data_IF_706131383205
#
_entry.id   IF_706131383205
#
_cell.length_a   1.000
_cell.length_b   1.000
_cell.length_c   1.000
_cell.angle_alpha   90.00
_cell.angle_beta   90.00
_cell.angle_gamma   90.00
#
_symmetry.space_group_name_H-M   'P 1'
#
loop_
_entity.id
_entity.type
_entity.pdbx_description
1 polymer ?
#
# COMPACT_ATOMS: atom_id res chain seq x y z
N UNK A 1 2.59 2.40 22.53
CA UNK A 1 2.11 2.33 21.37
C UNK A 1 3.29 2.25 20.43
N UNK A 2 2.63 1.66 19.14
CA UNK A 2 3.02 1.10 18.30
C UNK A 2 4.38 1.83 17.52
N UNK A 3 3.73 3.17 17.41
CA UNK A 3 5.31 3.82 16.58
C UNK A 3 6.27 3.81 17.62
N UNK A 4 6.34 3.85 19.08
CA UNK A 4 7.28 4.04 19.87
C UNK A 4 8.43 2.45 19.65
N UNK A 5 7.95 1.49 19.25
CA UNK A 5 7.92 0.02 19.16
C UNK A 5 8.81 0.00 17.83
N UNK A 6 8.18 0.66 16.87
CA UNK A 6 8.88 0.42 15.44
C UNK A 6 9.83 1.39 15.75
N UNK A 7 9.84 2.47 16.22
CA UNK A 7 11.03 3.44 16.22
C UNK A 7 12.14 2.91 17.45
N UNK A 8 11.93 2.48 18.21
CA UNK A 8 13.00 1.42 18.69
C UNK A 8 13.33 0.02 18.55
N UNK A 9 13.46 -0.37 16.97
CA UNK A 9 13.22 -1.30 16.19
C UNK A 9 13.05 -2.48 16.80
N UNK A 10 11.78 -2.49 17.26
CA UNK A 10 10.72 -3.51 18.07
C UNK A 10 9.81 -3.85 17.21
N UNK A 11 9.75 -5.41 16.61
CA UNK A 11 8.42 -5.40 15.55
C UNK A 11 7.23 -5.39 16.74
N UNK A 12 5.84 -4.94 15.99
CA UNK A 12 4.41 -5.27 16.64
C UNK A 12 3.71 -5.93 16.06
N UNK A 13 3.21 -7.32 16.92
CA UNK A 13 2.76 -8.34 16.39
C UNK A 13 0.91 -7.98 17.01
N UNK A 14 -0.42 -8.05 16.12
CA UNK A 14 -1.61 -7.52 15.96
C UNK A 14 -2.23 -9.28 15.81
N UNK A 15 -2.14 -9.86 16.97
CA UNK A 15 -3.17 -10.97 16.98
C UNK A 15 -4.16 -11.14 15.69
N UNK A 16 -4.36 -12.12 15.14
CA UNK A 16 -5.61 -12.23 13.94
C UNK A 16 -5.32 -11.13 13.17
N UNK A 17 -4.04 -10.51 12.74
CA UNK A 17 -4.64 -9.12 12.01
C UNK A 17 -2.99 -8.87 11.28
N UNK A 18 -2.12 -8.38 12.22
CA UNK A 18 -0.52 -8.83 11.35
C UNK A 18 0.42 -8.46 12.10
N UNK A 19 1.46 -8.00 11.08
CA UNK A 19 2.94 -7.93 11.88
C UNK A 19 3.26 -6.53 11.01
N UNK A 20 3.88 -5.26 11.92
CA UNK A 20 4.75 -4.55 11.07
C UNK A 20 6.13 -4.73 12.09
N UNK A 21 7.19 -4.53 10.92
CA UNK A 21 8.79 -4.69 11.00
C UNK A 21 9.23 -3.80 10.50
N UNK A 22 9.56 -3.27 11.25
CA UNK A 22 11.02 -2.28 10.79
C UNK A 22 12.28 -2.89 10.12
N UNK A 23 12.20 -2.32 8.76
CA UNK A 23 13.61 -3.05 8.04
C UNK A 23 14.37 -2.15 7.63
N UNK A 24 15.81 -1.95 6.87
CA UNK A 24 16.80 -1.73 6.51
C UNK A 24 15.94 -1.89 4.63
N UNK A 25 15.67 -1.02 3.58
CA UNK A 25 15.94 -0.90 2.78
C UNK A 25 17.08 -1.09 1.65
N UNK A 26 17.00 -1.60 0.37
CA UNK A 26 18.32 -1.96 0.34
C UNK A 26 18.14 -0.29 -0.93
N UNK A 27 19.64 0.47 -1.28
CA UNK A 27 19.02 1.28 -2.53
C UNK A 27 18.87 0.67 -3.63
N UNK A 28 18.23 1.81 -4.57
CA UNK A 28 17.42 0.99 -5.49
C UNK A 28 18.29 2.41 -6.55
N UNK A 29 17.74 2.46 -7.82
CA UNK A 29 17.92 3.43 -8.76
C UNK A 29 16.54 3.75 -8.63
N UNK A 30 15.97 5.49 -8.80
CA UNK A 30 14.63 5.75 -9.16
C UNK A 30 14.82 6.52 -10.73
N UNK A 31 13.78 6.88 -11.34
CA UNK A 31 13.43 7.15 -12.18
C UNK A 31 12.97 8.30 -12.36
N UNK A 32 13.20 9.88 -12.80
CA UNK A 32 12.84 10.90 -12.72
C UNK A 32 11.18 10.73 -13.65
N UNK A 33 10.21 10.85 -13.01
CA UNK A 33 9.04 11.33 -13.33
C UNK A 33 8.77 12.26 -14.18
N UNK A 34 9.49 13.62 -14.06
CA UNK A 34 9.61 15.02 -14.62
C UNK A 34 10.67 14.77 -16.02
N UNK A 35 11.69 13.91 -15.78
CA UNK A 35 12.56 13.81 -16.96
C UNK A 35 12.63 12.53 -17.38
N UNK A 36 12.17 11.84 -18.64
CA UNK A 36 12.35 10.27 -19.03
C UNK A 36 13.91 10.40 -19.19
N UNK A 37 14.52 8.95 -18.88
CA UNK A 37 15.99 8.98 -19.26
C UNK A 37 16.80 9.31 -18.01
N UNK A 38 16.57 10.48 -17.35
CA UNK A 38 17.20 10.50 -15.87
C UNK A 38 17.41 9.86 -14.66
N UNK A 39 18.08 8.85 -14.38
CA UNK A 39 18.26 8.04 -13.27
C UNK A 39 18.84 8.66 -11.77
N UNK A 40 18.11 8.20 -10.74
CA UNK A 40 18.51 9.28 -9.30
C UNK A 40 19.25 7.96 -8.39
N UNK A 41 20.03 7.84 -7.95
CA UNK A 41 20.14 7.06 -6.55
C UNK A 41 19.18 7.33 -5.08
N UNK A 42 18.72 6.34 -5.33
CA UNK A 42 17.88 6.16 -3.74
C UNK A 42 18.75 5.25 -2.79
N UNK A 43 18.81 6.60 -1.66
CA UNK A 43 20.10 5.62 -0.79
C UNK A 43 19.45 4.91 0.36
N UNK A 44 19.70 3.59 1.12
CA UNK A 44 19.30 2.58 1.95
C UNK A 44 18.19 3.68 3.10
N UNK A 45 18.06 3.35 3.43
CA UNK A 45 16.24 3.92 4.66
C UNK A 45 15.55 2.96 5.42
N UNK A 46 15.62 3.16 6.76
CA UNK A 46 14.84 2.43 7.45
C UNK A 46 12.90 2.51 6.77
N UNK A 47 12.47 1.39 6.95
CA UNK A 47 10.81 1.66 6.05
C UNK A 47 10.41 0.56 7.49
N UNK A 48 8.99 0.75 7.09
CA UNK A 48 8.11 -0.26 8.34
C UNK A 48 7.74 -1.30 6.95
N UNK A 49 7.74 -2.85 6.96
CA UNK A 49 7.09 -3.75 5.93
C UNK A 49 5.54 -3.95 7.21
N UNK A 50 4.59 -4.10 6.70
CA UNK A 50 3.63 -5.09 6.82
C UNK A 50 3.51 -6.09 6.78
N UNK A 51 3.00 -7.19 7.20
CA UNK A 51 2.70 -8.73 6.90
C UNK A 51 1.40 -9.01 7.29
N UNK A 52 0.29 -9.13 6.73
CA UNK A 52 -1.32 -9.30 6.86
C UNK A 52 -1.07 -10.51 7.79
N UNK A 53 -2.11 -11.01 9.09
CA UNK A 53 -1.95 -12.41 9.23
C UNK A 53 -2.84 -13.23 8.18
N UNK A 54 -3.18 -14.52 8.67
CA UNK A 54 -4.12 -15.59 7.82
C UNK A 54 -5.25 -14.86 7.97
N UNK A 55 -5.95 -14.84 9.10
CA UNK A 55 -7.27 -14.24 9.15
C UNK A 55 -7.53 -12.95 8.23
N UNK A 56 -7.12 -12.12 8.56
CA UNK A 56 -7.15 -10.59 7.67
C UNK A 56 -6.99 -11.07 6.23
N UNK A 57 -5.82 -11.77 5.49
CA UNK A 57 -5.81 -11.92 4.68
C UNK A 57 -6.96 -12.60 4.02
N UNK A 58 -7.79 -13.97 4.12
CA UNK A 58 -8.69 -14.29 4.10
C UNK A 58 -9.97 -13.93 4.15
N UNK A 59 -9.81 -12.92 4.92
CA UNK A 59 -11.53 -11.80 5.24
C UNK A 59 -11.25 -11.20 3.86
N UNK A 60 -10.24 -10.28 3.69
CA UNK A 60 -9.93 -9.60 2.20
C UNK A 60 -9.67 -9.79 1.26
N UNK A 61 -9.83 -11.15 0.90
CA UNK A 61 -9.41 -12.40 -0.56
C UNK A 61 -11.20 -12.13 -0.72
N UNK A 62 -12.43 -12.67 -0.09
CA UNK A 62 -13.20 -12.52 0.07
C UNK A 62 -14.18 -11.80 -1.06
N UNK A 63 -13.93 -10.37 -0.09
CA UNK A 63 -14.65 -8.95 -1.22
C UNK A 63 -13.51 -8.99 -2.13
N UNK A 64 -12.58 -9.69 -2.75
CA UNK A 64 -12.42 -9.09 -4.40
C UNK A 64 -13.72 -9.13 -5.49
N UNK A 65 -14.72 -9.95 -4.91
CA UNK A 65 -15.67 -9.77 -6.36
C UNK A 65 -16.80 -8.76 -5.92
N UNK A 66 -16.79 -8.44 -4.55
CA UNK A 66 -17.62 -7.13 -4.53
C UNK A 66 -17.40 -5.78 -4.28
N UNK A 67 -15.74 -5.79 -4.29
CA UNK A 67 -15.19 -4.85 -4.94
C UNK A 67 -15.19 -4.10 -6.55
N UNK A 68 -14.68 -5.58 -7.02
CA UNK A 68 -14.72 -5.04 -9.02
C UNK A 68 -16.34 -5.47 -9.26
N UNK A 69 -17.17 -5.55 -8.36
CA UNK A 69 -18.44 -5.13 -9.05
C UNK A 69 -19.25 -3.82 -8.53
N UNK A 70 -18.03 -2.97 -7.60
CA UNK A 70 -18.50 -1.36 -6.58
C UNK A 70 -17.84 -0.98 -8.32
N UNK A 71 -16.86 -1.20 -8.19
CA UNK A 71 -15.48 -0.05 -9.49
C UNK A 71 -16.26 -0.59 -10.81
N UNK A 72 -16.50 -1.42 -11.58
CA UNK A 72 -17.56 -1.53 -12.84
C UNK A 72 -18.85 -0.38 -12.59
N UNK A 73 -19.65 -0.33 -11.51
CA UNK A 73 -20.92 0.43 -11.03
C UNK A 73 -20.34 1.93 -10.68
N UNK A 74 -19.18 2.03 -10.23
CA UNK A 74 -18.67 3.82 -10.36
C UNK A 74 -18.49 4.41 -11.71
N UNK A 75 -17.74 3.47 -12.48
CA UNK A 75 -17.39 3.90 -13.91
C UNK A 75 -18.43 4.03 -14.90
N UNK A 76 -19.85 3.28 -14.53
CA UNK A 76 -20.93 3.69 -15.45
C UNK A 76 -21.66 4.84 -15.18
N UNK A 77 -21.34 5.43 -13.74
CA UNK A 77 -22.26 6.28 -13.30
C UNK A 77 -21.33 7.72 -13.74
N UNK A 78 -19.96 8.03 -14.32
CA UNK A 78 -19.37 8.93 -14.47
C UNK A 78 -19.55 9.28 -15.91
N UNK A 79 -20.17 8.52 -17.12
CA UNK A 79 -19.97 8.40 -18.18
C UNK A 79 -21.04 9.15 -18.90
N UNK A 80 -21.52 9.69 -18.04
CA UNK A 80 -23.64 10.01 -18.00
C UNK A 80 -23.79 11.60 -17.54
N UNK A 81 -22.84 12.42 -17.91
CA UNK A 81 -23.17 13.72 -17.94
C UNK A 81 -23.14 14.64 -18.99
N UNK A 82 -24.27 14.77 -19.40
CA UNK A 82 -23.67 15.71 -20.82
C UNK A 82 -23.71 17.27 -20.19
N UNK A 83 -22.88 17.82 -20.75
CA UNK A 83 -22.54 19.27 -20.20
C UNK A 83 -23.41 20.27 -21.65
N UNK A 84 -24.10 20.17 -20.86
CA UNK A 84 -25.59 21.22 -21.03
C UNK A 84 -25.57 22.27 -20.78
N UNK A 85 -25.15 23.58 -21.24
CA UNK A 85 -24.99 24.77 -20.78
C UNK A 85 -23.79 26.29 -21.99
#
# INVERSE_FOLDING_TARGET
KITDSLASNVPVELRNFGVFQPRLTKPRVGRNPNQPGSSFVIPPRATVKFKAGKIMRQRVEKLSRELKEAAERETKTETGTPSGG
#
